data_IF_576915884308
#
_entry.id   IF_576915884308
#
_cell.length_a   1.000
_cell.length_b   1.000
_cell.length_c   1.000
_cell.angle_alpha   90.00
_cell.angle_beta   90.00
_cell.angle_gamma   90.00
#
_symmetry.space_group_name_H-M   'P 1'
#
loop_
_entity.id
_entity.type
_entity.pdbx_description
1 polymer ?
#
# COMPACT_ATOMS: atom_id res chain seq x y z
N UNK A 1 5.26 -1.34 12.06
CA UNK A 1 5.80 -2.98 11.67
C UNK A 1 6.68 -2.50 10.23
N UNK A 2 5.35 -2.31 9.23
CA UNK A 2 6.11 -2.14 7.91
C UNK A 2 6.81 -1.07 7.60
N UNK A 3 7.15 -0.35 7.89
CA UNK A 3 8.02 1.10 7.57
C UNK A 3 9.10 0.45 8.39
N UNK A 4 9.41 -0.09 9.55
CA UNK A 4 10.42 -0.87 9.98
C UNK A 4 10.82 -2.21 9.09
N UNK A 5 10.47 -3.29 8.45
CA UNK A 5 10.73 -3.57 7.68
C UNK A 5 11.57 -3.07 6.63
N UNK A 6 10.88 -1.99 6.39
CA UNK A 6 11.41 -1.05 5.09
C UNK A 6 12.94 -1.09 5.35
N UNK A 7 12.69 0.11 6.24
CA UNK A 7 13.94 -0.03 6.84
C UNK A 7 15.04 -1.26 7.33
N UNK A 8 14.93 -1.96 7.07
CA UNK A 8 15.94 -3.12 7.46
C UNK A 8 15.91 -3.77 6.38
N UNK A 9 15.53 -3.17 5.28
CA UNK A 9 15.26 -3.91 3.72
C UNK A 9 14.82 -5.65 3.54
N UNK A 10 13.71 -5.76 4.72
CA UNK A 10 13.77 -7.19 4.70
C UNK A 10 12.56 -7.99 3.76
N UNK A 11 13.19 -8.92 3.08
CA UNK A 11 12.72 -9.67 1.70
C UNK A 11 11.50 -10.21 1.87
N UNK A 12 10.95 -10.98 3.09
CA UNK A 12 9.89 -11.29 3.23
C UNK A 12 9.06 -10.97 3.97
N UNK A 13 7.66 -10.90 4.66
CA UNK A 13 6.78 -10.86 5.43
C UNK A 13 6.84 -11.83 6.37
N UNK A 14 6.92 -11.54 7.72
CA UNK A 14 6.99 -12.45 8.77
C UNK A 14 8.15 -12.62 9.17
N UNK A 15 8.86 -12.47 8.71
CA UNK A 15 10.23 -13.19 8.82
C UNK A 15 11.35 -11.70 8.57
N UNK A 16 12.87 -11.69 9.34
CA UNK A 16 13.85 -11.03 9.47
C UNK A 16 14.78 -11.82 9.52
N UNK A 17 15.88 -11.91 8.60
CA UNK A 17 17.10 -12.69 8.71
C UNK A 17 17.94 -11.75 9.71
N UNK A 18 19.49 -12.64 10.00
CA UNK A 18 20.02 -11.84 11.14
C UNK A 18 20.77 -10.99 10.29
N UNK A 19 20.86 -10.94 9.56
CA UNK A 19 21.84 -9.73 8.29
C UNK A 19 21.04 -8.58 8.35
N UNK A 20 19.27 -8.71 8.10
CA UNK A 20 18.87 -7.66 7.57
C UNK A 20 18.42 -6.88 8.81
N UNK A 21 18.23 -7.65 10.26
CA UNK A 21 18.12 -7.30 11.41
C UNK A 21 19.30 -6.33 12.42
N UNK A 22 20.27 -6.77 11.73
CA UNK A 22 21.55 -6.03 11.95
C UNK A 22 21.93 -4.95 11.27
N UNK A 23 22.29 -4.77 10.25
CA UNK A 23 22.49 -3.93 8.87
C UNK A 23 20.97 -2.41 9.38
N UNK A 24 20.16 -3.52 9.49
CA UNK A 24 18.78 -2.15 9.93
C UNK A 24 19.15 -1.42 10.99
N UNK A 25 19.09 -2.63 12.51
CA UNK A 25 19.66 -1.84 13.60
C UNK A 25 20.68 -0.94 13.61
N UNK A 26 21.53 -1.43 13.32
CA UNK A 26 22.81 0.07 13.31
C UNK A 26 22.63 0.69 12.54
N UNK A 27 21.72 1.01 11.31
CA UNK A 27 21.13 1.74 10.77
C UNK A 27 20.42 3.10 11.53
N UNK A 28 19.55 2.19 12.17
CA UNK A 28 18.69 3.12 13.12
C UNK A 28 19.38 3.72 14.24
N UNK A 29 20.57 3.24 15.02
CA UNK A 29 21.00 3.24 16.21
C UNK A 29 20.75 2.96 17.37
N UNK A 30 19.95 1.30 17.07
CA UNK A 30 19.13 0.80 17.93
C UNK A 30 19.29 -0.39 17.92
N UNK A 31 20.54 -0.30 19.37
CA UNK A 31 20.99 -1.97 20.16
C UNK A 31 20.26 -2.27 21.34
N UNK A 32 19.05 -2.21 21.36
CA UNK A 32 18.10 -1.71 22.42
C UNK A 32 16.50 -1.87 22.43
N UNK A 33 15.95 -2.84 22.78
CA UNK A 33 14.47 -2.66 23.04
C UNK A 33 13.56 -1.21 23.05
N UNK A 34 14.41 -0.57 23.94
CA UNK A 34 13.97 0.78 24.62
C UNK A 34 14.16 2.05 23.04
N UNK A 35 15.38 1.89 22.59
CA UNK A 35 15.84 2.70 21.45
C UNK A 35 14.92 2.40 20.17
N UNK A 36 14.82 1.28 20.02
CA UNK A 36 13.69 0.51 19.00
C UNK A 36 12.07 1.18 19.05
N UNK A 37 11.52 1.10 20.65
CA UNK A 37 10.66 1.68 20.91
C UNK A 37 10.29 3.30 20.62
N UNK A 38 11.54 3.77 20.78
CA UNK A 38 11.81 5.80 20.32
C UNK A 38 11.79 5.76 19.49
N UNK A 39 12.26 5.32 18.76
CA UNK A 39 12.88 5.29 17.59
C UNK A 39 11.17 5.13 16.26
N UNK A 40 10.40 4.64 17.14
CA UNK A 40 8.95 4.37 16.37
C UNK A 40 8.04 5.80 15.63
N UNK A 41 7.87 6.81 16.41
CA UNK A 41 7.81 8.14 16.18
C UNK A 41 8.44 8.79 14.82
N UNK A 42 10.06 8.64 14.85
CA UNK A 42 10.35 8.84 13.48
C UNK A 42 10.04 7.70 12.41
N UNK A 43 9.86 6.45 12.62
CA UNK A 43 9.56 5.20 11.69
C UNK A 43 7.79 6.04 11.05
N UNK A 44 7.21 6.30 11.61
CA UNK A 44 6.11 7.03 11.44
C UNK A 44 5.86 8.36 10.75
N UNK A 45 6.91 8.67 10.72
CA UNK A 45 6.88 10.10 10.26
C UNK A 45 7.20 9.84 8.65
N UNK A 46 8.16 9.15 8.67
CA UNK A 46 8.39 8.09 6.99
C UNK A 46 7.24 8.34 6.11
N UNK A 47 6.11 7.89 6.65
CA UNK A 47 4.79 7.75 5.75
C UNK A 47 3.85 9.53 5.58
N UNK A 48 4.58 10.45 6.22
CA UNK A 48 4.39 11.61 6.30
C UNK A 48 4.96 12.20 4.56
N UNK A 49 6.49 11.79 4.26
CA UNK A 49 6.63 12.69 3.38
C UNK A 49 6.52 11.49 2.19
N UNK A 50 6.29 12.26 0.98
CA UNK A 50 5.22 11.81 0.08
C UNK A 50 6.41 10.67 -1.30
N UNK A 51 7.63 10.98 -0.49
CA UNK A 51 8.86 10.35 -1.41
C UNK A 51 8.76 9.35 -1.05
N UNK A 52 9.46 9.32 0.43
CA UNK A 52 9.41 7.96 1.74
C UNK A 52 7.76 7.12 1.22
N UNK A 53 7.01 7.38 1.40
CA UNK A 53 5.94 6.90 1.36
C UNK A 53 5.56 6.12 -0.15
N UNK A 54 5.83 6.94 -1.29
CA UNK A 54 6.02 6.04 -2.52
C UNK A 54 6.70 4.85 -2.63
N UNK A 55 8.21 5.00 -1.62
CA UNK A 55 9.14 4.22 -1.74
C UNK A 55 8.44 3.09 -0.85
N UNK A 56 8.41 3.24 0.49
CA UNK A 56 7.24 1.94 1.58
C UNK A 56 5.88 1.48 1.05
N UNK A 57 5.16 2.46 -0.06
CA UNK A 57 4.02 1.86 -0.84
C UNK A 57 4.60 0.42 -1.88
N UNK A 58 5.93 1.00 -2.73
CA UNK A 58 5.93 0.17 -3.32
C UNK A 58 6.34 -1.51 -3.10
N UNK A 59 7.46 -1.06 -2.12
CA UNK A 59 8.29 -1.93 -1.24
C UNK A 59 7.16 -3.02 -0.53
N UNK A 60 6.05 -2.55 -0.13
CA UNK A 60 4.99 -3.33 0.26
C UNK A 60 4.68 -4.35 -0.34
N UNK A 61 4.37 -3.87 -1.35
CA UNK A 61 3.80 -5.11 -2.60
C UNK A 61 4.78 -6.55 -2.67
N UNK A 62 6.23 -6.26 -3.06
CA UNK A 62 7.24 -7.14 -3.32
C UNK A 62 7.54 -7.48 -1.80
N UNK A 63 7.04 -6.98 -0.68
CA UNK A 63 7.18 -7.52 0.66
C UNK A 63 5.97 -8.81 1.20
N UNK A 64 4.62 -8.08 0.38
CA UNK A 64 3.95 -9.25 1.30
C UNK A 64 3.34 -9.84 0.32
N UNK A 65 4.42 -10.05 -1.03
CA UNK A 65 4.14 -11.08 -2.29
C UNK A 65 5.05 -12.40 -2.21
N UNK A 66 4.09 -13.29 -2.34
CA UNK A 66 5.01 -15.06 -1.98
C UNK A 66 5.79 -15.22 -2.82
N UNK A 67 6.82 -15.88 -2.58
CA UNK A 67 8.22 -16.30 -3.80
C UNK A 67 7.61 -17.03 -5.16
N UNK A 68 8.10 -16.44 -6.03
CA UNK A 68 7.87 -16.69 -7.57
C UNK A 68 6.36 -16.06 -8.26
N UNK A 69 5.33 -15.65 -6.89
CA UNK A 69 4.23 -15.02 -7.63
C UNK A 69 4.51 -13.76 -8.63
N UNK A 70 3.18 -13.27 -9.11
CA UNK A 70 3.38 -11.99 -9.83
C UNK A 70 2.64 -10.93 -9.08
N UNK A 71 1.32 -11.27 -8.12
CA UNK A 71 0.29 -10.76 -7.33
C UNK A 71 0.16 -11.16 -6.09
N UNK A 72 -0.13 -10.21 -5.31
CA UNK A 72 -1.26 -10.48 -4.39
C UNK A 72 -2.15 -10.78 -3.95
N UNK A 73 -2.58 -12.07 -3.30
CA UNK A 73 -3.72 -12.43 -3.18
C UNK A 73 -4.81 -11.26 -2.72
N UNK A 74 -6.02 -11.23 -2.87
CA UNK A 74 -7.47 -9.98 -2.89
C UNK A 74 -7.32 -9.62 -1.39
N UNK A 75 -7.13 -10.50 -0.45
CA UNK A 75 -7.30 -9.95 1.08
C UNK A 75 -6.21 -9.74 1.22
N UNK A 76 -4.62 -10.10 1.20
CA UNK A 76 -3.35 -9.59 1.92
C UNK A 76 -3.38 -8.31 1.06
N UNK A 77 -3.68 -8.09 -0.24
CA UNK A 77 -4.04 -6.68 -0.82
C UNK A 77 -4.85 -5.22 -0.10
N UNK A 78 -5.74 -6.06 0.25
CA UNK A 78 -6.85 -5.22 1.13
C UNK A 78 -6.36 -4.69 2.56
N UNK A 79 -6.29 -5.88 2.72
CA UNK A 79 -5.25 -5.47 4.17
C UNK A 79 -4.25 -4.30 4.33
N UNK A 80 -3.28 -4.59 2.92
CA UNK A 80 -1.83 -4.07 2.64
C UNK A 80 -2.08 -2.54 2.51
N UNK A 81 -3.67 -2.38 1.76
CA UNK A 81 -3.93 -1.18 1.14
C UNK A 81 -4.47 -0.36 2.41
N UNK A 82 -5.41 -0.74 3.30
CA UNK A 82 -5.97 -0.32 4.03
C UNK A 82 -4.57 -0.28 5.24
N UNK A 83 -3.67 -0.21 5.77
CA UNK A 83 -2.72 -0.07 6.69
C UNK A 83 -2.07 1.39 5.92
N UNK A 84 -2.11 1.14 4.28
CA UNK A 84 -1.32 2.07 4.09
C UNK A 84 -1.96 3.45 3.59
N UNK A 85 -3.50 3.19 3.02
CA UNK A 85 -4.41 4.51 2.50
C UNK A 85 -5.41 4.75 3.37
N UNK A 86 -5.65 3.75 3.97
CA UNK A 86 -7.07 3.63 4.95
C UNK A 86 -7.42 5.26 5.92
N UNK A 87 -6.13 5.48 6.12
CA UNK A 87 -6.19 6.99 6.95
C UNK A 87 -6.15 8.23 5.85
N UNK A 88 -5.17 8.09 4.81
CA UNK A 88 -4.82 9.46 3.64
C UNK A 88 -5.68 9.56 2.88
N UNK A 89 -6.34 8.38 2.38
CA UNK A 89 -7.59 8.53 1.30
C UNK A 89 -8.92 8.27 1.74
N UNK A 90 -9.67 9.68 1.24
CA UNK A 90 -10.89 9.47 1.38
C UNK A 90 -12.39 8.38 0.94
N UNK A 91 -11.45 8.29 -0.36
CA UNK A 91 -11.98 7.37 -1.10
C UNK A 91 -11.76 5.80 -0.37
N UNK A 92 -10.35 5.53 0.11
CA UNK A 92 -10.96 4.46 0.39
C UNK A 92 -11.77 3.27 1.06
N UNK A 93 -12.05 3.78 1.81
CA UNK A 93 -13.32 2.81 2.62
C UNK A 93 -14.41 2.14 1.16
N UNK A 94 -14.92 3.43 0.49
CA UNK A 94 -15.38 2.86 -0.78
C UNK A 94 -14.82 1.82 -1.50
N UNK A 95 -13.32 2.15 -2.25
CA UNK A 95 -12.37 1.74 -2.89
C UNK A 95 -12.55 -0.55 -2.23
N UNK A 96 -12.03 0.19 -0.77
CA UNK A 96 -11.91 -1.72 -0.34
C UNK A 96 -13.64 -1.90 -0.27
N UNK A 97 -14.85 -1.34 -0.31
CA UNK A 97 -15.93 -2.38 -0.42
C UNK A 97 -15.79 -2.78 -1.43
N UNK A 98 -15.85 -2.03 -2.81
CA UNK A 98 -15.45 -2.18 -4.22
C UNK A 98 -14.69 -3.72 -4.20
N UNK A 99 -13.58 -3.67 -3.88
CA UNK A 99 -12.98 -4.89 -3.96
C UNK A 99 -13.01 -6.01 -3.05
N UNK A 100 -13.91 -6.06 -2.04
CA UNK A 100 -14.91 -6.78 -1.37
C UNK A 100 -15.80 -7.66 -2.19
N UNK A 101 -16.35 -7.01 -3.03
CA UNK A 101 -17.93 -7.11 -3.90
C UNK A 101 -17.63 -7.61 -5.72
N UNK A 102 -15.98 -7.42 -5.48
CA UNK A 102 -15.54 -7.80 -6.93
C UNK A 102 -15.23 -9.05 -7.29
N UNK A 103 -15.08 -9.02 -9.04
CA UNK A 103 -14.49 -9.99 -9.05
C UNK A 103 -12.60 -10.62 -9.38
N UNK A 104 -12.47 -9.33 -8.23
CA UNK A 104 -10.95 -9.79 -8.03
C UNK A 104 -10.10 -10.69 -7.45
N UNK A 105 -9.52 -11.57 -8.07
CA UNK A 105 -8.92 -12.24 -6.90
C UNK A 105 -7.73 -12.56 -6.12
N UNK A 106 -6.76 -11.33 -7.25
CA UNK A 106 -5.32 -11.34 -7.14
C UNK A 106 -5.19 -9.51 -7.55
N UNK A 107 -4.18 -8.86 -6.96
CA UNK A 107 -3.86 -7.53 -7.48
C UNK A 107 -2.52 -7.67 -7.80
N UNK A 108 -2.07 -7.31 -9.31
CA UNK A 108 -0.75 -7.24 -9.73
C UNK A 108 0.07 -6.39 -9.51
N UNK A 109 1.15 -5.76 -9.68
CA UNK A 109 2.33 -4.83 -9.22
C UNK A 109 1.51 -3.41 -10.39
N UNK A 110 1.09 -3.25 -11.37
CA UNK A 110 0.48 -2.23 -12.00
C UNK A 110 -0.64 -1.69 -11.14
N UNK A 111 -1.75 -2.57 -10.99
CA UNK A 111 -2.72 -2.31 -10.22
C UNK A 111 -2.67 -1.50 -8.84
N UNK A 112 -1.36 -1.84 -8.36
CA UNK A 112 -0.97 -1.85 -7.05
C UNK A 112 -0.67 -0.63 -7.10
N UNK A 113 0.17 -0.49 -8.20
CA UNK A 113 1.27 1.48 -8.29
C UNK A 113 -0.03 2.05 -9.17
N UNK A 114 -0.92 1.93 -9.77
CA UNK A 114 -2.06 2.90 -10.22
C UNK A 114 -2.70 3.65 -8.98
N UNK A 115 -3.11 2.67 -8.06
CA UNK A 115 -4.48 2.69 -7.49
C UNK A 115 -3.65 3.71 -6.08
N UNK A 116 -2.21 4.07 -6.17
CA UNK A 116 -1.30 5.03 -5.38
C UNK A 116 -1.52 6.48 -6.35
N UNK A 117 -1.01 6.18 -7.44
CA UNK A 117 -0.98 6.93 -8.41
C UNK A 117 -2.83 8.19 -8.59
N UNK A 118 -3.71 7.08 -9.12
CA UNK A 118 -4.85 7.60 -8.76
C UNK A 118 -5.76 8.18 -7.35
N UNK A 119 -4.95 7.71 -6.43
CA UNK A 119 -5.25 8.50 -4.79
C UNK A 119 -4.59 9.67 -4.67
N UNK A 120 -3.84 9.99 -5.28
CA UNK A 120 -3.37 11.51 -5.66
C UNK A 120 -3.54 12.28 -6.53
N UNK A 121 -4.21 11.63 -8.02
CA UNK A 121 -4.36 12.55 -8.78
C UNK A 121 -5.84 12.55 -9.47
N UNK A 122 -6.85 12.09 -8.72
CA UNK A 122 -8.63 12.23 -9.26
C UNK A 122 -8.60 12.69 -7.89
N UNK A 123 -10.18 13.05 -8.47
CA UNK A 123 -10.95 13.98 -7.28
C UNK A 123 -11.63 13.50 -6.76
N UNK A 124 -12.00 13.47 -5.57
CA UNK A 124 -13.04 13.01 -4.82
C UNK A 124 -14.16 12.72 -5.48
N UNK A 125 -15.00 13.24 -6.25
CA UNK A 125 -15.87 13.17 -6.85
C UNK A 125 -15.91 12.52 -8.62
N UNK A 126 -14.69 12.13 -8.60
CA UNK A 126 -14.12 11.35 -9.50
C UNK A 126 -14.56 11.84 -11.23
N UNK A 127 -14.57 13.60 -11.05
CA UNK A 127 -15.10 14.60 -11.82
C UNK A 127 -14.06 14.54 -12.94
N UNK A 128 -12.43 14.69 -13.00
CA UNK A 128 -11.41 14.80 -13.39
C UNK A 128 -11.19 13.07 -14.03
N UNK A 129 -11.62 11.69 -14.04
CA UNK A 129 -11.34 10.71 -14.33
C UNK A 129 -12.02 10.92 -15.57
N UNK A 130 -10.83 10.02 -16.79
CA UNK A 130 -11.10 10.38 -17.78
C UNK A 130 -10.97 8.75 -18.13
N UNK A 131 -12.07 7.94 -18.63
CA UNK A 131 -12.30 6.28 -19.30
C UNK A 131 -11.69 5.95 -20.15
N UNK A 132 -11.40 7.18 -21.00
CA UNK A 132 -10.27 6.53 -22.31
C UNK A 132 -8.66 6.53 -21.51
N UNK A 133 -8.46 7.07 -20.58
CA UNK A 133 -7.35 6.98 -20.17
C UNK A 133 -6.72 5.67 -19.93
N UNK A 134 -4.92 5.71 -19.36
CA UNK A 134 -4.31 4.70 -19.87
C UNK A 134 -4.44 3.84 -18.31
N UNK A 135 -5.59 4.09 -16.86
CA UNK A 135 -5.60 3.31 -16.25
C UNK A 135 -6.06 1.91 -16.08
N UNK A 136 -5.73 1.09 -15.23
CA UNK A 136 -6.28 -0.25 -15.30
C UNK A 136 -7.26 -0.44 -15.30
N UNK A 137 -8.15 -1.55 -15.68
CA UNK A 137 -9.66 -1.91 -15.60
C UNK A 137 -10.02 -2.20 -14.39
N UNK A 138 -9.58 -2.43 -13.40
CA UNK A 138 -9.86 -2.46 -12.03
C UNK A 138 -10.06 -0.85 -11.29
N UNK A 139 -9.95 0.25 -12.24
CA UNK A 139 -9.92 1.92 -11.50
C UNK A 139 -11.50 2.10 -12.36
N UNK A 140 -10.96 1.76 -14.01
CA UNK A 140 -12.33 2.33 -14.74
C UNK A 140 -14.11 0.72 -13.88
N UNK A 141 -13.42 -0.17 -13.29
CA UNK A 141 -14.48 -0.94 -12.89
C UNK A 141 -15.34 -0.02 -11.27
N UNK A 142 -14.54 0.56 -10.68
CA UNK A 142 -14.01 1.04 -9.82
C UNK A 142 -15.35 2.05 -9.59
N UNK A 143 -14.68 3.24 -10.71
CA UNK A 143 -15.34 4.30 -11.11
C UNK A 143 -17.12 4.35 -11.58
N UNK A 144 -17.19 3.15 -12.01
CA UNK A 144 -18.22 2.67 -12.90
C UNK A 144 -19.35 2.12 -11.28
N UNK A 145 -18.81 1.21 -10.53
CA UNK A 145 -18.98 1.04 -9.43
C UNK A 145 -19.91 2.09 -8.47
N UNK A 146 -18.98 2.75 -8.27
CA UNK A 146 -19.24 4.34 -7.72
C UNK A 146 -20.47 5.13 -8.00
N UNK A 147 -20.39 5.43 -8.94
CA UNK A 147 -20.94 5.61 -9.87
C UNK A 147 -22.59 5.39 -10.10
N UNK A 148 -22.62 4.34 -10.45
CA UNK A 148 -24.06 3.36 -10.22
C UNK A 148 -25.01 3.56 -8.66
N UNK A 149 -23.93 3.38 -7.24
CA UNK A 149 -24.15 3.68 -6.37
C UNK A 149 -24.61 5.17 -6.06
N UNK A 150 -24.18 5.76 -6.57
CA UNK A 150 -24.62 7.28 -6.23
C UNK A 150 -26.07 7.73 -7.00
N UNK A 151 -26.27 7.00 -7.86
CA UNK A 151 -27.44 6.86 -8.71
C UNK A 151 -28.68 6.35 -8.10
N UNK A 152 -28.24 5.56 -6.91
CA UNK A 152 -29.62 4.29 -6.34
C UNK A 152 -29.90 5.46 -4.98
#
# INVERSE_FOLDING_TARGET
MLVLAWKLDAQNMGYFTMQEWLKGMTSLQCDTTEKLRNSLDYLRSLLNEPTSFKLIYRYAFDFAREKDQRSLDINTAKCMLGLLLGKSWPLFPVFHQFLEQSKYKVINKDQWCNVLEFSRTINLDLSNYDEDGAWPVLLDEFVEWYKEKQMT
#
